data_IF_600863557205
#
_entry.id   IF_600863557205
#
_cell.length_a   1.000
_cell.length_b   1.000
_cell.length_c   1.000
_cell.angle_alpha   90.00
_cell.angle_beta   90.00
_cell.angle_gamma   90.00
#
_symmetry.space_group_name_H-M   'P 1'
#
loop_
_entity.id
_entity.type
_entity.pdbx_description
1 polymer ?
#
# COMPACT_ATOMS: atom_id res chain seq x y z
N UNK A 1 47.07 -11.64 43.67
CA UNK A 1 45.48 -12.23 43.69
C UNK A 1 44.28 -11.37 43.77
N UNK A 2 44.38 -10.46 44.60
CA UNK A 2 42.59 -9.53 45.00
C UNK A 2 41.74 -8.79 43.53
N UNK A 3 43.24 -8.49 42.52
CA UNK A 3 42.90 -7.95 41.02
C UNK A 3 41.87 -8.93 40.43
N UNK A 4 42.27 -10.37 40.67
CA UNK A 4 41.46 -11.69 39.74
C UNK A 4 40.41 -11.82 40.22
N UNK A 5 40.10 -11.48 41.88
CA UNK A 5 38.65 -11.51 42.26
C UNK A 5 37.62 -10.46 42.00
N UNK A 6 37.70 -9.34 41.98
CA UNK A 6 37.21 -8.31 41.87
C UNK A 6 36.56 -8.50 40.25
N UNK A 7 37.73 -8.67 39.24
CA UNK A 7 36.89 -8.81 37.86
C UNK A 7 35.81 -9.97 37.48
N UNK A 8 36.06 -11.28 38.79
CA UNK A 8 35.25 -12.55 38.68
C UNK A 8 33.84 -11.94 38.82
N UNK A 9 34.11 -10.90 40.19
CA UNK A 9 32.52 -10.45 40.75
C UNK A 9 31.72 -9.47 39.96
N UNK A 10 32.68 -8.66 39.20
CA UNK A 10 32.43 -8.25 37.77
C UNK A 10 31.18 -8.71 36.89
N UNK A 11 31.43 -9.38 36.52
CA UNK A 11 31.87 -10.16 35.44
C UNK A 11 30.39 -11.49 35.75
N UNK A 12 30.15 -11.87 37.64
CA UNK A 12 28.96 -12.60 37.34
C UNK A 12 28.06 -11.37 37.42
N UNK A 13 27.86 -10.19 38.75
CA UNK A 13 27.36 -9.35 38.63
C UNK A 13 26.67 -8.60 37.00
N UNK A 14 27.47 -8.69 36.28
CA UNK A 14 27.13 -8.05 35.01
C UNK A 14 26.43 -9.15 34.30
N UNK A 15 26.39 -10.60 34.32
CA UNK A 15 25.86 -11.63 33.73
C UNK A 15 24.67 -11.86 34.76
N UNK A 16 24.21 -11.62 35.59
CA UNK A 16 22.86 -12.21 36.29
C UNK A 16 22.54 -10.62 36.58
N UNK A 17 22.79 -9.81 36.13
CA UNK A 17 21.95 -8.38 36.48
C UNK A 17 21.78 -7.93 34.73
N UNK A 18 22.27 -8.44 33.77
CA UNK A 18 22.17 -8.58 32.28
C UNK A 18 21.19 -9.21 32.05
N UNK A 19 20.49 -10.85 32.71
CA UNK A 19 19.40 -11.50 32.69
C UNK A 19 17.93 -11.62 33.15
N UNK A 20 18.45 -10.70 34.66
CA UNK A 20 17.42 -9.98 35.20
C UNK A 20 16.50 -8.97 34.41
N UNK A 21 17.29 -7.85 33.79
CA UNK A 21 16.75 -6.75 33.02
C UNK A 21 15.66 -7.31 31.83
N UNK A 22 15.96 -8.47 31.12
CA UNK A 22 15.78 -9.16 29.74
C UNK A 22 14.09 -9.94 30.26
N UNK A 23 14.22 -10.70 31.40
CA UNK A 23 12.75 -11.50 31.55
C UNK A 23 12.07 -10.58 32.61
N UNK A 24 12.40 -9.06 32.70
CA UNK A 24 10.74 -8.41 33.61
C UNK A 24 9.99 -8.16 32.55
N UNK A 25 8.97 -7.98 32.36
CA UNK A 25 7.70 -7.47 31.12
C UNK A 25 8.04 -6.02 31.43
N UNK A 26 7.97 -5.29 30.15
CA UNK A 26 7.85 -4.00 29.87
C UNK A 26 6.87 -2.67 30.68
N UNK A 27 5.78 -3.64 31.44
CA UNK A 27 4.90 -3.00 31.90
C UNK A 27 5.82 -2.77 33.47
N UNK A 28 6.18 -3.02 33.80
CA UNK A 28 7.25 -2.90 35.52
C UNK A 28 8.37 -2.04 35.50
N UNK A 29 8.90 -1.63 36.48
CA UNK A 29 10.30 -0.90 36.24
C UNK A 29 10.97 -1.01 37.40
N UNK A 30 11.91 -1.30 36.30
CA UNK A 30 13.04 -2.19 37.02
C UNK A 30 13.66 -2.18 38.13
N UNK A 31 13.70 -0.66 38.76
CA UNK A 31 14.34 -0.63 39.80
C UNK A 31 13.39 -0.39 41.12
N UNK A 32 12.31 -0.46 40.72
CA UNK A 32 11.00 0.16 41.83
C UNK A 32 10.58 -1.15 41.95
N UNK A 33 10.22 -1.94 41.26
CA UNK A 33 9.54 -3.38 40.29
C UNK A 33 7.76 -3.09 40.72
N UNK A 34 7.53 -2.09 40.37
CA UNK A 34 6.17 -1.57 40.34
C UNK A 34 5.78 -1.02 39.01
N UNK A 35 4.35 -1.13 38.93
CA UNK A 35 4.13 -1.03 37.27
C UNK A 35 4.65 0.26 36.97
N UNK A 36 4.77 0.47 35.42
CA UNK A 36 5.82 1.23 35.32
C UNK A 36 4.67 2.29 34.66
N UNK A 37 4.37 3.80 35.80
CA UNK A 37 3.01 4.63 35.05
C UNK A 37 3.82 5.68 33.46
N UNK A 38 2.76 5.37 33.10
CA UNK A 38 2.71 6.28 31.01
C UNK A 38 2.99 7.54 31.77
N UNK A 39 3.67 8.12 31.72
CA UNK A 39 4.15 9.95 31.56
C UNK A 39 3.18 10.13 30.56
N UNK A 40 2.43 11.18 30.48
CA UNK A 40 1.70 11.47 29.78
C UNK A 40 3.02 12.69 28.77
N UNK A 41 3.40 12.98 28.34
CA UNK A 41 3.85 13.40 27.38
C UNK A 41 3.45 15.12 27.17
N UNK A 42 3.54 16.24 28.13
CA UNK A 42 3.19 17.35 28.33
C UNK A 42 2.99 17.80 26.51
N UNK A 43 1.70 18.30 26.28
CA UNK A 43 0.89 19.18 25.20
C UNK A 43 1.89 20.41 24.68
N UNK A 44 3.31 20.25 23.97
CA UNK A 44 3.94 21.18 24.04
C UNK A 44 3.60 21.39 22.79
N UNK A 45 2.86 22.96 22.59
CA UNK A 45 2.84 23.40 21.39
C UNK A 45 4.01 23.97 20.61
N UNK A 46 4.81 23.23 20.39
CA UNK A 46 6.29 23.78 19.52
C UNK A 46 5.89 23.62 18.26
N UNK A 47 6.42 24.83 17.46
CA UNK A 47 6.18 25.62 16.30
C UNK A 47 6.57 24.35 15.20
N UNK A 48 5.82 24.13 14.47
CA UNK A 48 6.17 22.80 13.73
C UNK A 48 7.25 23.10 12.52
N UNK A 49 8.45 22.29 12.30
CA UNK A 49 9.26 22.89 11.23
C UNK A 49 8.66 22.55 9.81
N UNK A 50 9.27 24.16 9.33
CA UNK A 50 8.67 24.19 8.08
C UNK A 50 8.30 22.76 7.23
N UNK A 51 9.26 21.96 7.21
CA UNK A 51 8.93 20.42 6.40
C UNK A 51 7.69 20.52 7.04
N UNK A 52 7.52 20.05 8.12
CA UNK A 52 6.28 19.59 9.24
C UNK A 52 4.46 20.26 8.41
N UNK A 53 5.04 21.25 8.49
CA UNK A 53 3.77 22.41 7.77
C UNK A 53 3.49 22.50 6.34
N UNK A 54 4.66 22.17 5.54
CA UNK A 54 4.34 21.93 4.60
C UNK A 54 3.78 20.14 4.31
N UNK A 55 3.91 19.30 4.96
CA UNK A 55 3.07 18.08 4.94
C UNK A 55 2.18 17.75 5.13
N UNK A 56 1.87 19.22 6.67
CA UNK A 56 0.78 19.18 7.13
C UNK A 56 -0.63 19.64 5.93
N UNK A 57 -0.21 20.97 5.18
CA UNK A 57 -0.49 21.24 3.85
C UNK A 57 -0.95 20.51 3.15
N UNK A 58 -0.18 19.50 2.40
CA UNK A 58 -0.20 18.62 1.92
C UNK A 58 -1.16 17.44 2.32
N UNK A 59 -1.17 17.08 3.59
CA UNK A 59 -2.62 16.36 4.46
C UNK A 59 -3.70 16.44 4.60
N UNK A 60 -3.75 17.93 4.37
CA UNK A 60 -5.22 18.52 3.91
C UNK A 60 -5.85 18.66 3.07
N UNK A 61 -5.36 18.33 1.71
CA UNK A 61 -5.89 18.28 0.64
C UNK A 61 -6.87 17.24 0.57
N UNK A 62 -7.97 17.25 0.28
CA UNK A 62 -9.34 16.31 -0.17
C UNK A 62 -9.08 14.83 -0.69
N UNK A 63 -8.86 14.06 0.37
CA UNK A 63 -8.52 12.83 -0.23
C UNK A 63 -9.65 11.55 -0.78
N UNK A 64 -9.70 10.80 -1.49
CA UNK A 64 -10.84 9.67 -1.69
C UNK A 64 -10.68 8.75 -0.66
N UNK A 65 -11.61 8.60 -0.39
CA UNK A 65 -11.75 7.61 1.36
C UNK A 65 -11.59 6.08 0.94
N UNK A 66 -9.32 6.08 1.50
CA UNK A 66 -9.41 5.07 1.01
C UNK A 66 -9.64 3.85 2.49
N UNK A 67 -9.93 2.34 1.87
CA UNK A 67 -9.89 1.44 3.31
C UNK A 67 -8.59 1.33 3.89
N UNK A 68 -8.54 0.83 4.93
CA UNK A 68 -7.48 0.29 5.50
C UNK A 68 -7.28 -1.22 5.58
N UNK A 69 -7.85 -2.40 4.41
CA UNK A 69 -7.74 -3.18 4.35
C UNK A 69 -6.13 -3.81 3.89
N UNK A 70 -6.22 -5.27 4.86
CA UNK A 70 -5.01 -6.42 3.94
C UNK A 70 -5.39 -6.76 2.35
N UNK A 71 -4.46 -6.61 1.52
CA UNK A 71 -4.43 -6.97 0.27
C UNK A 71 -5.02 -8.54 0.26
N UNK A 72 -5.74 -8.91 -1.43
CA UNK A 72 -5.68 -9.97 -1.45
C UNK A 72 -4.53 -11.01 -1.83
N UNK A 73 -4.24 -11.72 -1.12
CA UNK A 73 -3.35 -12.60 -1.54
C UNK A 73 -3.49 -13.61 -3.14
N UNK A 74 -4.67 -13.78 -3.20
CA UNK A 74 -4.96 -14.45 -4.78
C UNK A 74 -4.47 -13.30 -5.75
N UNK A 75 -4.75 -12.26 -5.35
CA UNK A 75 -4.86 -11.09 -6.79
C UNK A 75 -3.67 -10.13 -6.62
N UNK A 76 -2.77 -10.64 -6.00
CA UNK A 76 -1.35 -9.82 -5.34
C UNK A 76 0.01 -10.94 -5.91
N UNK A 77 1.08 -10.14 -6.16
CA UNK A 77 2.24 -10.84 -6.19
C UNK A 77 3.36 -10.58 -5.58
N UNK A 78 4.74 -11.06 -5.21
CA UNK A 78 5.51 -10.05 -4.76
C UNK A 78 6.39 -9.42 -5.94
N UNK A 79 6.86 -8.17 -5.77
CA UNK A 79 7.67 -7.28 -6.69
C UNK A 79 9.26 -7.40 -6.98
N UNK A 80 9.46 -8.29 -7.57
CA UNK A 80 11.08 -8.05 -7.85
C UNK A 80 11.48 -6.81 -8.30
N UNK A 81 12.77 -6.54 -7.59
CA UNK A 81 13.21 -5.08 -7.71
C UNK A 81 14.30 -5.31 -8.55
N UNK A 82 15.20 -4.73 -10.01
CA UNK A 82 16.24 -4.75 -10.65
C UNK A 82 17.17 -4.00 -10.09
N UNK A 83 16.56 -2.99 -9.67
CA UNK A 83 17.66 -1.67 -9.07
C UNK A 83 18.37 -1.34 -10.41
N UNK A 84 17.48 -1.02 -11.71
CA UNK A 84 18.19 -0.18 -12.72
C UNK A 84 19.15 -0.91 -13.77
N UNK A 85 19.14 -2.55 -13.16
CA UNK A 85 19.79 -3.52 -13.85
C UNK A 85 18.99 -4.08 -15.22
N UNK A 86 19.72 -4.87 -16.04
CA UNK A 86 19.37 -5.66 -17.18
C UNK A 86 19.33 -6.97 -16.55
N UNK A 87 19.19 -7.74 -18.19
CA UNK A 87 19.73 -9.18 -17.29
C UNK A 87 21.09 -9.90 -17.56
N UNK A 88 21.99 -8.99 -17.94
CA UNK A 88 23.11 -9.20 -17.98
C UNK A 88 23.61 -8.33 -16.48
N UNK A 89 23.00 -7.64 -15.81
CA UNK A 89 23.36 -7.14 -14.86
C UNK A 89 24.32 -5.66 -15.00
N UNK A 90 23.94 -5.29 -15.97
CA UNK A 90 24.64 -3.96 -16.43
C UNK A 90 23.64 -2.79 -15.47
N UNK A 91 23.82 -1.78 -15.10
CA UNK A 91 23.33 -0.63 -15.12
C UNK A 91 22.95 -0.05 -16.23
N UNK A 92 22.03 -0.20 -16.75
CA UNK A 92 20.86 0.53 -17.70
C UNK A 92 20.01 2.03 -17.47
N UNK A 93 19.56 1.69 -16.39
CA UNK A 93 18.69 3.06 -15.94
C UNK A 93 19.57 3.73 -14.61
N UNK A 94 20.32 4.82 -14.54
CA UNK A 94 20.41 5.76 -13.43
C UNK A 94 18.82 5.68 -12.67
N UNK A 95 19.28 6.50 -10.91
CA UNK A 95 18.52 6.75 -10.07
C UNK A 95 17.08 5.85 -9.50
N UNK A 96 17.63 4.89 -9.85
CA UNK A 96 16.77 3.51 -9.55
C UNK A 96 17.52 2.13 -8.45
N UNK A 97 17.17 2.56 -7.33
CA UNK A 97 17.80 1.08 -6.18
C UNK A 97 16.80 1.49 -5.14
N UNK A 98 16.99 0.20 -3.95
CA UNK A 98 16.37 0.41 -2.98
C UNK A 98 14.76 0.45 -2.70
N UNK A 99 14.40 1.05 -1.68
CA UNK A 99 13.04 1.47 -1.35
C UNK A 99 12.05 0.34 -0.52
N UNK A 100 11.14 0.64 0.14
CA UNK A 100 10.31 -0.09 0.26
C UNK A 100 9.85 -1.69 -0.34
N UNK A 101 9.84 -2.76 0.13
CA UNK A 101 9.28 -4.04 -0.40
C UNK A 101 7.64 -3.80 -0.83
N UNK A 102 7.45 -4.12 -2.37
CA UNK A 102 6.09 -3.84 -2.44
C UNK A 102 5.49 -4.92 -3.80
N UNK A 103 3.71 -5.54 -3.28
CA UNK A 103 3.51 -6.24 -3.99
C UNK A 103 2.30 -5.70 -5.25
N UNK A 104 2.44 -6.32 -6.45
CA UNK A 104 2.11 -5.63 -7.29
C UNK A 104 0.44 -6.95 -7.18
N UNK A 105 -0.62 -5.38 -7.67
CA UNK A 105 -2.40 -6.16 -7.46
C UNK A 105 -1.90 -6.14 -9.42
N UNK A 106 -2.52 -7.61 -9.43
CA UNK A 106 -2.97 -7.99 -10.92
C UNK A 106 -4.57 -6.96 -10.75
N UNK A 107 -4.06 -6.29 -11.79
CA UNK A 107 -5.41 -5.22 -12.09
C UNK A 107 -5.84 -6.10 -13.46
N UNK A 108 -7.02 -5.91 -14.01
CA UNK A 108 -7.48 -6.26 -15.01
C UNK A 108 -7.95 -5.02 -15.70
N UNK A 109 -6.94 -5.01 -16.46
CA UNK A 109 -6.87 -3.72 -17.80
C UNK A 109 -7.76 -3.82 -19.03
N UNK A 110 -8.38 -5.30 -19.12
CA UNK A 110 -8.54 -5.33 -20.68
C UNK A 110 -10.17 -5.51 -20.20
N UNK A 111 -10.88 -5.43 -19.13
CA UNK A 111 -12.47 -5.77 -18.90
C UNK A 111 -12.79 -6.87 -19.82
N UNK A 112 -12.39 -8.04 -19.38
CA UNK A 112 -12.37 -9.52 -20.48
C UNK A 112 -13.88 -10.01 -20.26
N UNK A 113 -14.09 -10.05 -18.76
CA UNK A 113 -15.46 -10.67 -18.31
C UNK A 113 -16.76 -9.31 -18.66
N UNK A 114 -17.19 -9.16 -19.96
CA UNK A 114 -18.33 -8.86 -20.20
C UNK A 114 -19.71 -9.09 -20.17
N UNK A 115 -20.99 -8.36 -19.86
CA UNK A 115 -21.81 -8.39 -19.83
C UNK A 115 -22.54 -8.66 -18.27
N UNK A 116 -21.35 -8.64 -17.21
CA UNK A 116 -21.41 -9.31 -16.16
C UNK A 116 -21.44 -7.81 -15.65
N UNK A 117 -22.68 -7.65 -14.23
CA UNK A 117 -22.65 -6.31 -13.44
C UNK A 117 -21.47 -6.48 -12.60
N UNK A 118 -20.71 -5.74 -12.10
CA UNK A 118 -19.77 -5.87 -10.97
C UNK A 118 -20.25 -4.70 -10.18
N UNK A 119 -19.98 -5.35 -8.34
CA UNK A 119 -20.37 -4.09 -7.40
C UNK A 119 -18.81 -3.94 -6.45
N UNK A 120 -18.91 -2.50 -6.77
CA UNK A 120 -17.36 -2.24 -6.07
C UNK A 120 -17.34 -2.31 -4.70
N UNK A 121 -16.41 -3.52 -3.76
CA UNK A 121 -16.44 -2.95 -3.07
C UNK A 121 -15.70 -2.37 -1.93
N UNK A 122 -14.40 -1.99 -2.25
CA UNK A 122 -13.46 -0.85 -2.08
C UNK A 122 -12.62 -0.13 -2.73
N UNK A 123 -12.24 1.30 -2.51
CA UNK A 123 -11.05 1.29 -2.95
C UNK A 123 -9.87 1.48 -2.02
N UNK A 124 -8.75 1.41 -2.44
CA UNK A 124 -7.32 0.65 -1.92
C UNK A 124 -6.29 1.87 -2.56
N UNK A 125 -5.17 2.05 -2.21
CA UNK A 125 -4.33 2.32 -2.44
C UNK A 125 -3.66 0.97 -3.11
N UNK A 126 -2.84 1.58 -4.19
CA UNK A 126 -1.38 0.89 -4.88
C UNK A 126 -0.23 1.08 -4.81
N UNK A 127 0.70 1.01 -3.87
CA UNK A 127 2.48 1.18 -4.04
C UNK A 127 2.91 1.42 -5.08
N UNK A 128 2.74 0.29 -6.07
CA UNK A 128 2.80 0.43 -7.62
C UNK A 128 2.72 1.71 -8.57
N UNK A 129 1.67 2.24 -8.64
CA UNK A 129 1.28 2.74 -9.29
C UNK A 129 0.52 4.34 -8.59
N UNK A 130 0.53 5.49 -9.35
CA UNK A 130 0.00 6.60 -8.53
C UNK A 130 -1.66 6.23 -8.72
N UNK A 131 -2.32 5.62 -9.50
CA UNK A 131 -4.12 5.63 -9.25
C UNK A 131 -4.55 4.68 -8.32
N UNK A 132 -5.60 5.17 -7.70
CA UNK A 132 -6.09 4.36 -6.46
C UNK A 132 -6.78 2.94 -7.87
N UNK A 133 -6.63 2.17 -7.00
CA UNK A 133 -7.35 0.80 -7.75
C UNK A 133 -8.76 0.47 -7.04
N UNK A 134 -9.98 -0.38 -7.34
CA UNK A 134 -10.97 -0.52 -6.61
C UNK A 134 -11.12 -2.34 -6.89
N UNK A 135 -11.50 -2.74 -5.87
CA UNK A 135 -12.05 -4.13 -5.97
C UNK A 135 -13.28 -4.16 -6.14
N UNK A 136 -13.29 -4.76 -6.87
CA UNK A 136 -15.00 -5.08 -7.40
C UNK A 136 -15.41 -6.60 -6.98
N UNK A 137 -16.21 -6.54 -7.25
CA UNK A 137 -17.14 -7.98 -7.08
C UNK A 137 -18.08 -8.22 -8.11
N UNK A 138 -17.59 -9.36 -9.42
CA UNK A 138 -18.81 -9.53 -10.13
C UNK A 138 -20.28 -10.14 -9.55
N UNK A 139 -21.23 -10.44 -10.25
CA UNK A 139 -22.37 -11.31 -9.89
C UNK A 139 -21.64 -13.08 -9.72
N UNK A 140 -21.55 -13.32 -10.32
CA UNK A 140 -20.89 -14.43 -10.55
C UNK A 140 -19.71 -15.22 -9.20
N UNK A 141 -19.29 -13.85 -8.48
CA UNK A 141 -18.70 -14.09 -7.18
C UNK A 141 -17.06 -14.16 -7.70
N UNK A 142 -16.33 -13.53 -8.36
CA UNK A 142 -15.27 -13.34 -8.91
C UNK A 142 -15.00 -12.18 -8.64
N UNK A 143 -13.92 -11.66 -7.77
CA UNK A 143 -13.21 -10.59 -7.51
C UNK A 143 -12.56 -10.06 -8.59
N UNK A 144 -12.06 -8.80 -8.86
CA UNK A 144 -10.58 -8.36 -9.59
C UNK A 144 -10.28 -6.99 -9.05
N UNK A 145 -9.55 -6.65 -9.67
CA UNK A 145 -8.77 -4.78 -9.38
C UNK A 145 -9.23 -4.66 -10.37
N UNK A 146 -10.10 -2.63 -10.20
CA UNK A 146 -9.38 -2.05 -11.83
C UNK A 146 -9.03 -1.12 -11.29
N UNK A 147 -8.64 0.24 -12.30
CA UNK A 147 -8.71 1.28 -11.49
C UNK A 147 -9.36 2.15 -11.54
N UNK A 148 -9.47 2.64 -10.18
CA UNK A 148 -10.64 3.53 -9.83
C UNK A 148 -10.73 4.69 -10.67
N UNK A 149 -11.71 5.14 -11.77
CA UNK A 149 -11.93 5.99 -11.90
C UNK A 149 -12.21 7.31 -11.04
N UNK A 150 -12.58 8.45 -10.99
CA UNK A 150 -12.91 9.70 -10.31
C UNK A 150 -14.19 9.28 -9.86
N UNK A 151 -14.86 9.57 -8.93
CA UNK A 151 -15.91 9.55 -9.04
C UNK A 151 -16.63 8.49 -8.27
N UNK A 152 -16.27 7.27 -8.42
CA UNK A 152 -16.52 5.94 -8.04
C UNK A 152 -16.39 5.88 -6.75
N UNK A 153 -17.43 5.24 -6.40
CA UNK A 153 -17.31 4.64 -4.68
C UNK A 153 -18.35 3.60 -4.19
N UNK A 154 -17.58 2.69 -3.30
CA UNK A 154 -18.35 1.49 -2.75
C UNK A 154 -19.61 1.64 -2.99
N UNK A 155 -20.18 0.51 -3.33
CA UNK A 155 -21.19 0.02 -3.32
C UNK A 155 -21.94 0.46 -5.18
N UNK A 156 -21.24 1.04 -5.91
CA UNK A 156 -21.43 1.54 -7.23
C UNK A 156 -21.53 0.25 -8.11
N UNK A 157 -22.38 0.14 -8.99
CA UNK A 157 -22.63 -0.83 -9.98
C UNK A 157 -21.64 -0.89 -11.69
N UNK A 158 -20.66 -1.15 -11.74
CA UNK A 158 -20.11 -1.31 -13.13
C UNK A 158 -20.41 -2.19 -13.96
N UNK A 159 -20.51 -2.04 -15.26
CA UNK A 159 -20.95 -3.15 -16.35
C UNK A 159 -20.05 -2.64 -17.65
N UNK A 160 -19.21 -3.75 -18.16
CA UNK A 160 -18.02 -3.73 -19.16
C UNK A 160 -19.01 -4.55 -20.14
N UNK A 161 -19.75 -3.22 -20.87
CA UNK A 161 -20.63 -4.14 -22.14
C UNK A 161 -20.47 -3.30 -23.81
N UNK A 162 -20.88 -3.98 -24.71
CA UNK A 162 -21.00 -2.73 -25.95
C UNK A 162 -22.21 -2.02 -25.38
N UNK A 163 -23.39 -2.28 -24.70
CA UNK A 163 -24.37 -1.29 -24.65
C UNK A 163 -24.04 -1.06 -23.46
N UNK A 164 -23.41 -0.68 -22.70
CA UNK A 164 -23.53 -0.01 -21.17
C UNK A 164 -23.51 1.41 -21.37
N UNK A 165 -24.14 2.09 -20.45
CA UNK A 165 -24.54 3.55 -20.14
C UNK A 165 -23.33 4.18 -20.31
N UNK A 166 -22.78 5.56 -21.02
CA UNK A 166 -22.08 6.01 -20.10
C UNK A 166 -21.55 6.89 -19.03
N UNK A 167 -21.11 5.72 -18.21
CA UNK A 167 -21.06 6.04 -16.81
C UNK A 167 -19.50 6.23 -16.22
N UNK A 168 -18.70 6.75 -14.97
CA UNK A 168 -17.38 6.48 -14.86
C UNK A 168 -17.46 5.51 -14.19
N UNK A 169 -16.08 4.35 -14.99
CA UNK A 169 -16.24 2.98 -14.40
C UNK A 169 -17.18 1.92 -15.26
N UNK A 170 -17.82 2.55 -16.20
CA UNK A 170 -17.91 1.42 -16.93
C UNK A 170 -17.10 1.33 -18.56
N UNK A 171 -16.78 0.54 -19.10
CA UNK A 171 -15.98 0.19 -20.20
C UNK A 171 -17.03 -0.47 -21.54
N UNK A 172 -16.99 0.46 -22.70
CA UNK A 172 -17.62 0.53 -24.16
C UNK A 172 -16.13 0.41 -24.93
N UNK A 173 -16.23 -0.32 -26.09
CA UNK A 173 -15.50 0.03 -27.62
C UNK A 173 -15.30 1.27 -27.87
N UNK A 174 -14.51 2.11 -28.30
CA UNK A 174 -14.52 3.41 -29.03
C UNK A 174 -15.10 3.84 -29.82
N UNK A 175 -15.55 2.70 -30.35
CA UNK A 175 -17.15 3.35 -31.24
C UNK A 175 -18.07 4.09 -30.72
N UNK A 176 -18.37 3.67 -29.46
CA UNK A 176 -19.66 3.65 -29.21
C UNK A 176 -19.89 4.93 -28.05
N UNK A 177 -18.51 5.68 -27.91
CA UNK A 177 -18.80 6.79 -27.25
C UNK A 177 -18.89 7.76 -28.13
N UNK A 178 -19.15 8.78 -28.07
CA UNK A 178 -19.74 10.24 -28.59
C UNK A 178 -18.26 10.62 -28.14
N UNK A 179 -18.37 11.39 -29.03
CA UNK A 179 -17.26 12.86 -29.32
C UNK A 179 -17.45 13.76 -28.06
N UNK A 180 -16.65 14.31 -27.83
CA UNK A 180 -16.39 15.20 -26.59
C UNK A 180 -16.04 15.12 -25.35
N UNK A 181 -16.25 13.41 -25.23
CA UNK A 181 -16.41 12.70 -23.58
C UNK A 181 -14.90 12.90 -23.26
N UNK A 182 -14.33 12.46 -22.08
CA UNK A 182 -13.28 12.35 -21.28
C UNK A 182 -13.17 11.34 -20.83
N UNK A 183 -12.46 10.67 -21.77
CA UNK A 183 -12.41 8.71 -21.43
C UNK A 183 -10.68 8.24 -20.62
N UNK A 184 -10.71 7.53 -20.21
CA UNK A 184 -9.29 7.08 -19.22
C UNK A 184 -9.04 5.99 -19.64
N UNK A 185 -8.30 5.19 -21.05
CA UNK A 185 -7.42 4.00 -21.25
C UNK A 185 -6.95 3.27 -19.57
N UNK A 186 -7.70 1.84 -20.09
CA UNK A 186 -7.32 0.50 -18.90
C UNK A 186 -6.55 0.06 -20.20
N UNK A 187 -4.77 0.00 -20.54
CA UNK A 187 -4.40 -0.21 -21.64
C UNK A 187 -5.25 -1.31 -22.06
N UNK A 188 -5.21 -1.30 -23.62
CA UNK A 188 -5.67 -2.41 -24.37
C UNK A 188 -4.32 -3.19 -25.18
N UNK A 189 -3.89 -4.42 -24.81
CA UNK A 189 -3.07 -4.88 -25.40
C UNK A 189 -3.67 -4.90 -27.11
N UNK A 190 -3.37 -4.19 -28.08
CA UNK A 190 -3.06 -4.51 -29.58
C UNK A 190 -2.29 -5.46 -29.98
N UNK A 191 -3.53 -7.01 -29.79
CA UNK A 191 -2.45 -7.84 -30.70
C UNK A 191 -2.17 -7.13 -32.11
N UNK A 192 -1.08 -6.47 -32.63
CA UNK A 192 -0.67 -6.65 -33.48
C UNK A 192 -0.65 -8.19 -34.19
N UNK A 193 -1.73 -8.87 -34.81
CA UNK A 193 -1.20 -10.13 -35.54
C UNK A 193 -0.44 -9.50 -37.19
N UNK A 194 1.17 -9.44 -36.67
CA UNK A 194 1.91 -9.68 -37.73
C UNK A 194 1.58 -10.73 -38.53
N UNK A 195 1.18 -10.60 -39.65
CA UNK A 195 0.94 -11.70 -40.96
C UNK A 195 2.63 -12.36 -41.30
#
# INVERSE_FOLDING_TARGET
MFVGILFLFIDIFTAVYGNIKRSIPSSIEFETGYPKERIEKPIVSVPYTQEINQRLVKSSESRQQLTKARVIEQLSVRRVKFGGRNATGKITTRHRGGGHVQRIRLVDFKRQRKDIYATVLRIEYDATRSAYVALIQYDDGVLSYILCPAGVIPGHRLVASMNAQIAPGNCLPLRHIPVGFFYKFTTASASLNRT
#
